data_IF_801894397659
#
_entry.id   IF_801894397659
#
_cell.length_a   1.000
_cell.length_b   1.000
_cell.length_c   1.000
_cell.angle_alpha   90.00
_cell.angle_beta   90.00
_cell.angle_gamma   90.00
#
_symmetry.space_group_name_H-M   'P 1'
#
loop_
_entity.id
_entity.type
_entity.pdbx_description
1 polymer ?
#
# COMPACT_ATOMS: atom_id res chain seq x y z
N UNK A 1 34.43 10.44 -15.38
CA UNK A 1 34.06 9.31 -15.37
C UNK A 1 32.26 8.78 -14.56
N UNK A 2 31.41 9.37 -14.82
CA UNK A 2 30.09 9.40 -14.12
C UNK A 2 29.46 7.71 -13.84
N UNK A 3 29.30 7.55 -12.51
CA UNK A 3 28.82 6.17 -12.23
C UNK A 3 27.22 6.29 -12.12
N UNK A 4 26.70 5.21 -12.69
CA UNK A 4 25.05 5.47 -12.48
C UNK A 4 24.52 4.44 -12.17
N UNK A 5 23.63 3.76 -11.40
CA UNK A 5 23.38 3.04 -11.19
C UNK A 5 22.00 2.78 -11.88
N UNK A 6 22.24 1.04 -12.39
CA UNK A 6 21.55 0.35 -12.91
C UNK A 6 19.90 0.13 -12.94
N UNK A 7 18.84 0.55 -13.52
CA UNK A 7 17.48 0.24 -12.89
C UNK A 7 16.88 -0.78 -13.85
N UNK A 8 16.03 -2.11 -12.82
CA UNK A 8 15.71 -3.10 -13.93
C UNK A 8 13.50 -2.07 -13.86
N UNK A 9 13.63 -2.52 -15.05
CA UNK A 9 12.20 -2.82 -15.24
C UNK A 9 11.02 -3.70 -14.95
N UNK A 10 9.76 -3.44 -14.56
CA UNK A 10 8.79 -4.46 -14.13
C UNK A 10 9.05 -5.82 -15.31
N UNK A 11 9.40 -6.00 -16.43
CA UNK A 11 9.60 -6.82 -17.48
C UNK A 11 10.90 -7.52 -16.75
N UNK A 12 11.88 -6.94 -16.52
CA UNK A 12 12.82 -7.66 -15.81
C UNK A 12 12.75 -8.09 -14.24
N UNK A 13 11.85 -7.65 -13.96
CA UNK A 13 11.76 -8.04 -12.43
C UNK A 13 10.96 -9.36 -12.42
N UNK A 14 9.92 -9.11 -13.33
CA UNK A 14 8.73 -10.41 -13.13
C UNK A 14 9.80 -11.14 -13.88
N UNK A 15 10.96 -11.03 -14.87
CA UNK A 15 11.45 -12.58 -15.69
C UNK A 15 12.49 -12.85 -14.73
N UNK A 16 12.89 -12.34 -13.64
CA UNK A 16 13.84 -12.88 -12.15
C UNK A 16 12.92 -14.03 -11.74
N UNK A 17 11.60 -13.86 -11.29
CA UNK A 17 11.21 -14.45 -10.58
C UNK A 17 10.49 -15.80 -11.26
N UNK A 18 10.52 -15.31 -12.47
CA UNK A 18 9.87 -16.57 -13.40
C UNK A 18 11.42 -17.65 -13.90
N UNK A 19 12.59 -16.98 -13.78
CA UNK A 19 13.99 -17.73 -13.90
C UNK A 19 14.51 -18.08 -12.73
N UNK A 20 13.70 -18.03 -11.49
CA UNK A 20 14.09 -18.26 -10.18
C UNK A 20 15.57 -17.53 -9.56
N UNK A 21 15.58 -16.33 -10.24
CA UNK A 21 16.77 -15.36 -9.89
C UNK A 21 16.50 -14.59 -8.40
N UNK A 22 15.39 -14.16 -8.25
CA UNK A 22 14.82 -13.93 -7.36
C UNK A 22 14.09 -15.77 -6.58
N UNK A 23 14.62 -15.76 -4.87
CA UNK A 23 14.39 -17.05 -4.84
C UNK A 23 12.79 -17.07 -4.58
N UNK A 24 11.84 -18.10 -4.55
CA UNK A 24 10.57 -18.29 -4.20
C UNK A 24 10.14 -18.08 -3.09
N UNK A 25 10.87 -18.59 -2.04
CA UNK A 25 10.89 -18.46 -0.50
C UNK A 25 10.73 -17.30 0.07
N UNK A 26 11.62 -15.67 -0.74
CA UNK A 26 11.51 -14.61 -0.13
C UNK A 26 10.31 -13.48 -0.88
N UNK A 27 9.67 -12.54 -0.08
CA UNK A 27 9.37 -11.21 -0.43
C UNK A 27 10.02 -10.49 -1.16
N UNK A 28 9.80 -9.84 -2.57
CA UNK A 28 10.51 -8.24 -2.90
C UNK A 28 9.12 -7.50 -3.38
N UNK A 29 9.91 -6.22 -3.31
CA UNK A 29 9.38 -5.23 -3.97
C UNK A 29 10.09 -4.78 -5.24
N UNK A 30 9.46 -3.64 -6.32
CA UNK A 30 10.49 -3.47 -7.44
C UNK A 30 9.93 -1.84 -6.93
N UNK A 31 10.89 -1.18 -6.20
CA UNK A 31 10.17 0.31 -5.89
C UNK A 31 11.55 1.20 -7.07
N UNK A 32 11.34 2.03 -7.93
CA UNK A 32 12.04 2.82 -8.85
C UNK A 32 13.03 1.94 -9.62
N UNK A 33 12.78 0.78 -9.80
CA UNK A 33 13.37 -0.10 -10.70
C UNK A 33 14.38 -0.87 -9.43
N UNK A 34 14.62 -0.51 -8.20
CA UNK A 34 15.30 -1.21 -7.22
C UNK A 34 14.31 -2.68 -6.75
N UNK A 35 14.73 -3.51 -6.34
CA UNK A 35 14.63 -5.10 -5.92
C UNK A 35 15.18 -5.13 -5.10
N UNK A 36 14.06 -5.07 -3.55
CA UNK A 36 13.79 -4.67 -2.20
C UNK A 36 13.67 -6.10 -1.63
N UNK A 37 14.13 -6.88 -0.75
CA UNK A 37 14.09 -7.87 -0.10
C UNK A 37 13.14 -7.52 1.02
N UNK A 38 11.80 -7.70 1.53
CA UNK A 38 11.45 -8.01 2.65
C UNK A 38 11.22 -8.24 4.04
N UNK A 39 11.46 -7.82 4.74
CA UNK A 39 11.76 -8.26 6.34
C UNK A 39 10.21 -9.73 6.53
N UNK A 40 10.75 -10.66 7.08
CA UNK A 40 9.35 -11.71 7.59
C UNK A 40 9.19 -10.73 8.38
N UNK A 41 7.26 -10.92 8.40
CA UNK A 41 5.91 -10.03 8.66
C UNK A 41 5.86 -10.50 10.55
N UNK A 42 5.89 -9.24 11.04
CA UNK A 42 6.18 -9.81 12.12
C UNK A 42 4.58 -10.48 12.91
N UNK A 43 4.52 -10.75 13.89
CA UNK A 43 3.20 -10.95 14.92
C UNK A 43 1.54 -10.08 14.52
N UNK A 44 2.53 -8.93 15.24
CA UNK A 44 1.44 -7.83 15.61
C UNK A 44 0.88 -6.91 13.94
N UNK A 45 1.71 -6.97 13.29
CA UNK A 45 1.54 -6.72 11.77
C UNK A 45 0.40 -7.31 11.27
N UNK A 46 0.89 -9.06 10.99
CA UNK A 46 0.16 -9.75 10.14
C UNK A 46 -1.36 -9.67 11.30
N UNK A 47 -1.70 -9.57 12.49
CA UNK A 47 -3.25 -9.57 13.25
C UNK A 47 -3.74 -8.37 12.79
N UNK A 48 -3.03 -7.07 12.68
CA UNK A 48 -3.38 -5.63 12.17
C UNK A 48 -4.12 -5.98 10.98
N UNK A 49 -3.24 -6.53 10.11
CA UNK A 49 -4.03 -6.78 8.54
C UNK A 49 -5.37 -7.46 8.39
N UNK A 50 -4.75 -8.59 9.57
CA UNK A 50 -5.86 -9.13 9.36
C UNK A 50 -7.20 -8.88 9.60
N UNK A 51 -7.38 -7.78 10.83
CA UNK A 51 -8.01 -6.90 11.67
C UNK A 51 -9.16 -6.18 10.56
N UNK A 52 -7.89 -5.26 9.64
CA UNK A 52 -8.32 -4.09 8.54
C UNK A 52 -8.78 -4.73 7.77
N UNK A 53 -8.80 -6.33 7.34
CA UNK A 53 -9.25 -6.95 6.16
C UNK A 53 -10.50 -7.21 5.83
N UNK A 54 -10.94 -8.14 7.23
CA UNK A 54 -12.22 -8.32 7.81
C UNK A 54 -12.82 -7.36 7.92
N UNK A 55 -12.68 -6.10 8.59
CA UNK A 55 -13.37 -4.62 8.73
C UNK A 55 -13.61 -4.09 7.15
N UNK A 56 -12.74 -4.51 6.38
CA UNK A 56 -12.80 -3.69 4.49
C UNK A 56 -13.98 -4.71 3.94
N UNK A 57 -13.86 -6.03 4.37
CA UNK A 57 -14.88 -6.67 3.85
C UNK A 57 -16.49 -6.35 4.27
N UNK A 58 -16.40 -6.22 5.99
CA UNK A 58 -17.57 -6.17 6.51
C UNK A 58 -18.19 -4.82 5.89
N UNK A 59 -17.48 -3.26 5.10
CA UNK A 59 -17.80 -2.25 5.09
C UNK A 59 -17.59 -2.11 3.70
N UNK A 60 -17.19 -1.96 2.80
CA UNK A 60 -17.12 -1.48 1.57
C UNK A 60 -17.25 -2.94 0.47
N UNK A 61 -18.56 -2.64 -0.20
CA UNK A 61 -18.99 -3.21 -1.50
C UNK A 61 -17.95 -2.51 -2.75
N UNK A 62 -16.73 -3.26 -2.38
CA UNK A 62 -15.89 -2.90 -3.35
C UNK A 62 -14.68 -3.97 -3.68
N UNK A 63 -13.65 -4.31 -4.67
CA UNK A 63 -12.77 -5.23 -4.21
C UNK A 63 -11.70 -4.45 -3.48
N UNK A 64 -11.28 -5.76 -2.74
CA UNK A 64 -10.40 -5.42 -1.40
C UNK A 64 -9.82 -6.76 -1.92
N UNK A 65 -8.23 -6.17 -2.15
CA UNK A 65 -6.49 -6.66 -2.35
C UNK A 65 -5.66 -6.07 -1.35
N UNK A 66 -5.02 -7.38 -0.76
CA UNK A 66 -4.85 -7.95 0.09
C UNK A 66 -3.28 -8.46 0.34
N UNK A 67 -1.84 -7.64 0.33
CA UNK A 67 -0.96 -8.12 -0.16
C UNK A 67 -0.57 -8.64 -1.56
N UNK A 68 -0.90 -7.52 -2.11
CA UNK A 68 -0.95 -8.77 -3.73
C UNK A 68 -0.50 -7.13 -4.08
N UNK A 69 0.32 -7.25 -5.42
CA UNK A 69 1.26 -5.78 -5.96
C UNK A 69 0.25 -5.27 -7.24
N UNK A 70 0.16 -4.03 -6.84
CA UNK A 70 0.03 -2.71 -7.52
C UNK A 70 1.15 -2.02 -8.62
N UNK A 71 0.85 -2.00 -10.04
CA UNK A 71 1.68 -1.44 -10.98
C UNK A 71 1.63 0.09 -10.91
N UNK A 72 2.45 0.78 -10.77
CA UNK A 72 3.12 2.29 -10.79
C UNK A 72 3.81 2.56 -11.55
N UNK A 73 4.07 3.55 -12.03
CA UNK A 73 4.91 4.17 -12.88
C UNK A 73 6.25 4.19 -12.48
N UNK A 74 7.08 5.15 -13.47
CA UNK A 74 8.21 4.70 -12.20
C UNK A 74 8.98 3.89 -12.09
N UNK A 75 8.93 2.68 -12.86
CA UNK A 75 9.35 0.95 -12.74
C UNK A 75 9.58 0.69 -11.13
N UNK A 76 7.99 0.65 -10.76
CA UNK A 76 7.71 0.04 -9.04
C UNK A 76 6.36 -0.64 -9.27
N UNK A 77 6.54 -1.59 -8.39
CA UNK A 77 5.63 -2.24 -8.04
C UNK A 77 5.22 -3.32 -6.83
N UNK A 78 4.91 -2.20 -5.75
CA UNK A 78 4.74 -2.41 -4.65
C UNK A 78 3.76 -3.51 -4.23
N UNK A 79 3.98 -4.01 -3.15
CA UNK A 79 2.84 -4.40 -2.57
C UNK A 79 2.07 -4.06 -1.13
N UNK A 80 0.96 -2.94 -1.25
CA UNK A 80 0.61 -2.27 0.23
C UNK A 80 -0.40 -3.55 0.92
N UNK A 81 -0.45 -3.25 2.25
CA UNK A 81 -0.78 -4.37 2.95
C UNK A 81 -2.49 -4.40 2.61
N UNK A 82 -3.34 -3.81 1.96
CA UNK A 82 -4.34 -3.47 1.74
C UNK A 82 -4.93 -2.48 0.41
N UNK A 83 -5.42 -3.12 -0.18
CA UNK A 83 -5.80 -1.61 -1.31
C UNK A 83 -7.79 -2.15 -1.71
N UNK A 84 -8.29 -1.26 -1.51
CA UNK A 84 -9.85 -1.11 -2.41
C UNK A 84 -9.86 -0.11 -3.30
N UNK A 85 -10.23 -1.29 -4.41
CA UNK A 85 -10.14 -1.19 -5.71
C UNK A 85 -11.59 -1.14 -6.55
N UNK A 86 -11.26 -0.14 -7.51
CA UNK A 86 -12.38 0.47 -8.40
C UNK A 86 -13.37 -1.07 -9.13
N UNK A 87 -14.17 -1.02 -9.94
CA UNK A 87 -14.23 -2.00 -10.59
C UNK A 87 -14.89 -3.43 -10.55
N UNK A 88 -14.85 -4.13 -10.69
CA UNK A 88 -14.80 -5.70 -10.53
C UNK A 88 -14.42 -6.85 -10.42
N UNK A 89 -13.88 -8.04 -9.47
CA UNK A 89 -12.82 -8.59 -9.58
C UNK A 89 -11.93 -9.60 -10.95
N UNK A 90 -12.86 -9.49 -11.89
CA UNK A 90 -12.86 -9.57 -13.49
C UNK A 90 -11.84 -8.95 -14.03
N UNK A 91 -11.88 -7.33 -13.67
CA UNK A 91 -10.81 -6.75 -14.24
C UNK A 91 -9.57 -7.11 -14.00
N UNK A 92 -9.39 -7.68 -12.78
CA UNK A 92 -7.66 -7.97 -12.65
C UNK A 92 -7.92 -10.18 -12.83
N UNK A 93 -8.79 -10.31 -13.04
CA UNK A 93 -8.25 -11.95 -13.57
C UNK A 93 -6.66 -11.58 -14.28
N UNK A 94 -6.44 -11.04 -15.21
CA UNK A 94 -5.47 -10.80 -16.33
C UNK A 94 -4.34 -9.84 -16.56
N UNK A 95 -4.40 -9.14 -15.56
CA UNK A 95 -3.44 -7.87 -15.10
C UNK A 95 -3.26 -7.34 -13.58
N UNK A 96 -2.24 -6.63 -13.15
CA UNK A 96 -2.18 -5.92 -12.61
C UNK A 96 -3.42 -4.80 -12.14
N UNK A 97 -3.79 -4.52 -10.97
CA UNK A 97 -4.40 -2.88 -10.70
C UNK A 97 -3.09 -2.09 -10.74
N UNK A 98 -3.91 -0.86 -11.56
CA UNK A 98 -2.90 0.41 -11.44
C UNK A 98 -3.11 1.60 -10.57
N UNK A 99 -2.60 2.42 -10.44
CA UNK A 99 -2.97 4.06 -9.22
C UNK A 99 -4.35 4.16 -9.70
N UNK A 100 -4.72 4.16 -10.68
CA UNK A 100 -6.18 4.73 -11.27
C UNK A 100 -6.78 3.64 -10.54
N UNK A 101 -6.73 2.95 -10.46
CA UNK A 101 -7.87 1.85 -10.07
C UNK A 101 -7.95 1.60 -8.41
N UNK A 102 -7.05 2.45 -7.96
CA UNK A 102 -6.90 2.52 -6.10
C UNK A 102 -7.84 3.68 -5.42
N UNK A 103 -9.01 3.10 -4.91
CA UNK A 103 -9.87 4.17 -4.31
C UNK A 103 -9.16 4.35 -2.84
N UNK A 104 -8.66 3.79 -2.34
CA UNK A 104 -7.97 3.85 -0.91
C UNK A 104 -6.61 2.70 -0.61
N UNK A 105 -5.50 3.33 -0.22
CA UNK A 105 -4.74 2.23 -0.16
C UNK A 105 -4.23 2.30 1.95
N UNK A 106 -3.83 1.15 2.07
CA UNK A 106 -3.69 1.08 3.59
C UNK A 106 -2.41 0.25 3.86
N UNK A 107 -1.42 0.74 4.88
CA UNK A 107 -0.26 0.32 5.33
C UNK A 107 -0.33 0.05 6.11
N UNK A 108 0.13 -0.76 7.16
CA UNK A 108 0.20 -1.32 8.43
C UNK A 108 1.74 -1.44 9.24
N UNK A 109 2.00 0.08 9.48
CA UNK A 109 3.34 -0.15 9.95
C UNK A 109 3.70 -0.35 11.23
N UNK A 110 4.32 -1.32 11.97
CA UNK A 110 5.06 -1.63 13.08
C UNK A 110 6.17 -1.65 12.98
N UNK A 111 7.48 -1.92 12.31
CA UNK A 111 8.62 -1.42 11.90
C UNK A 111 9.08 -0.73 11.22
N UNK A 112 8.55 -0.93 10.26
CA UNK A 112 8.59 -0.28 8.82
C UNK A 112 8.09 1.10 8.57
N UNK A 113 7.59 2.00 9.43
CA UNK A 113 7.31 2.99 9.59
C UNK A 113 7.85 4.57 8.51
N UNK A 114 9.16 4.20 9.33
CA UNK A 114 10.02 5.36 8.43
C UNK A 114 9.87 4.88 6.79
N UNK A 115 9.97 3.61 6.12
CA UNK A 115 10.04 3.11 4.72
C UNK A 115 8.46 3.50 4.23
N UNK A 116 7.70 3.70 5.09
CA UNK A 116 6.30 4.21 4.11
C UNK A 116 6.23 5.00 4.44
N UNK A 117 6.43 6.31 5.38
CA UNK A 117 6.75 7.20 4.99
C UNK A 117 7.21 8.23 4.04
N UNK A 118 8.59 7.56 3.79
CA UNK A 118 9.88 8.58 3.29
C UNK A 118 10.14 7.84 1.56
N UNK A 119 9.54 6.36 1.57
CA UNK A 119 9.87 5.82 0.55
C UNK A 119 8.47 5.88 -0.15
N UNK A 120 7.51 4.83 0.34
CA UNK A 120 6.00 4.06 -0.07
C UNK A 120 5.33 5.33 -0.22
N UNK A 121 5.26 6.14 0.40
CA UNK A 121 4.31 7.20 0.65
C UNK A 121 4.67 8.48 -0.46
N UNK A 122 5.68 8.77 -0.70
CA UNK A 122 5.92 9.98 -1.86
C UNK A 122 5.69 9.13 -3.49
N UNK A 123 6.05 7.93 -3.37
CA UNK A 123 5.58 6.93 -4.68
C UNK A 123 4.45 6.92 -5.02
N UNK A 124 3.35 6.88 -3.83
CA UNK A 124 1.98 6.37 -4.27
C UNK A 124 1.73 8.08 -3.91
N UNK A 125 2.14 9.34 -3.70
CA UNK A 125 1.54 10.77 -4.04
C UNK A 125 2.12 10.59 -5.81
N UNK A 126 3.15 10.64 -6.19
CA UNK A 126 3.83 10.73 -7.51
C UNK A 126 2.75 9.99 -8.52
N UNK A 127 2.36 8.69 -7.94
CA UNK A 127 1.46 7.96 -8.60
C UNK A 127 -0.23 8.33 -8.09
N UNK A 128 -0.35 9.86 -8.25
CA UNK A 128 -2.07 10.50 -7.65
C UNK A 128 -2.62 9.65 -7.27
N UNK A 129 -2.01 8.43 -6.33
CA UNK A 129 -3.39 7.78 -5.80
C UNK A 129 -3.99 8.70 -4.45
N UNK A 130 -5.23 8.23 -4.62
CA UNK A 130 -6.12 9.74 -3.52
C UNK A 130 -6.10 9.84 -2.26
N UNK A 131 -5.97 8.96 -1.82
CA UNK A 131 -5.88 8.93 -0.30
C UNK A 131 -5.20 7.29 0.38
N UNK A 132 -4.14 7.86 1.20
CA UNK A 132 -3.30 7.01 2.09
C UNK A 132 -3.17 6.67 2.90
N UNK A 133 -3.98 5.67 4.01
CA UNK A 133 -3.68 5.26 5.35
C UNK A 133 -2.39 4.53 5.87
N UNK A 134 -1.83 5.23 6.86
CA UNK A 134 -0.69 3.91 7.75
C UNK A 134 -1.42 4.07 9.18
N UNK A 135 -1.61 2.40 8.93
CA UNK A 135 -1.84 2.64 10.32
C UNK A 135 -0.92 2.14 11.41
N UNK A 136 -0.20 3.24 12.24
CA UNK A 136 1.15 3.32 12.81
C UNK A 136 1.01 2.42 14.35
N UNK A 137 0.89 1.13 14.28
CA UNK A 137 1.05 0.37 15.66
C UNK A 137 1.64 0.92 16.48
N UNK A 138 2.71 1.09 16.69
CA UNK A 138 3.09 1.73 17.88
C UNK A 138 3.07 2.86 18.05
N UNK A 139 2.82 3.93 17.71
CA UNK A 139 2.25 5.21 18.34
C UNK A 139 0.85 5.03 18.57
N UNK A 140 -0.32 4.00 18.19
CA UNK A 140 -1.06 4.05 18.51
C UNK A 140 -2.23 4.70 17.58
N UNK A 141 -2.30 4.84 16.02
CA UNK A 141 -2.35 6.31 15.46
C UNK A 141 -2.78 6.16 13.91
N UNK A 142 -3.85 6.20 13.41
CA UNK A 142 -3.83 6.43 11.76
C UNK A 142 -3.76 7.64 11.40
N UNK A 143 -2.63 7.33 10.26
CA UNK A 143 -2.32 8.61 9.90
C UNK A 143 -2.86 8.73 7.87
N UNK A 144 -3.74 9.75 7.96
CA UNK A 144 -4.07 9.87 6.33
C UNK A 144 -4.02 10.96 5.95
N UNK A 145 -3.44 10.24 4.83
CA UNK A 145 -2.76 11.41 3.56
C UNK A 145 -3.82 11.09 2.66
N UNK A 146 -4.04 12.41 2.17
CA UNK A 146 -5.25 12.84 0.93
C UNK A 146 -4.23 14.11 0.19
N UNK A 147 -4.85 14.16 -1.26
CA UNK A 147 -5.07 15.62 -1.97
C UNK A 147 -3.02 15.19 -2.68
N UNK A 148 -2.83 14.12 -3.13
CA UNK A 148 -1.61 14.09 -3.98
C UNK A 148 -1.04 15.28 -4.71
N UNK A 149 0.16 16.09 -4.11
CA UNK A 149 0.66 17.07 -5.13
C UNK A 149 2.72 16.59 -4.89
N UNK A 150 2.92 16.35 -6.45
CA UNK A 150 3.87 15.74 -7.15
C UNK A 150 4.27 14.65 -6.14
N UNK A 151 5.15 14.56 -4.88
CA UNK A 151 5.87 13.52 -4.18
C UNK A 151 5.33 13.73 -2.84
N UNK A 152 4.28 14.63 -2.50
CA UNK A 152 3.54 14.59 -1.09
C UNK A 152 1.97 14.67 -0.97
N UNK A 153 1.48 14.75 -0.30
CA UNK A 153 0.21 14.79 0.13
C UNK A 153 0.15 15.98 1.02
N UNK A 154 -0.95 16.87 0.69
CA UNK A 154 -0.95 18.27 0.79
C UNK A 154 -1.94 18.61 2.27
N UNK A 155 -2.78 17.16 2.44
CA UNK A 155 -3.58 17.47 3.62
C UNK A 155 -3.12 15.93 4.32
N UNK A 156 -2.45 16.31 5.67
CA UNK A 156 -2.11 14.99 6.84
C UNK A 156 -3.36 15.18 7.88
N UNK A 157 -3.92 14.11 8.15
CA UNK A 157 -4.31 13.70 9.54
C UNK A 157 -3.75 12.75 10.31
N UNK A 158 -3.63 13.21 11.65
CA UNK A 158 -3.28 11.82 12.73
C UNK A 158 -4.62 11.61 13.46
N UNK A 159 -5.31 10.53 13.54
CA UNK A 159 -5.96 10.33 14.55
C UNK A 159 -6.21 8.73 15.34
N UNK A 160 -6.60 9.43 16.92
CA UNK A 160 -6.42 8.70 17.57
C UNK A 160 -7.47 7.59 18.12
N UNK A 161 -8.12 6.56 18.40
CA UNK A 161 -8.91 5.53 18.70
C UNK A 161 -10.43 5.92 19.01
N UNK A 162 -10.22 6.96 19.75
CA UNK A 162 -11.95 7.64 19.73
C UNK A 162 -12.73 8.28 18.65
N UNK A 163 -11.40 8.59 17.51
CA UNK A 163 -11.56 9.00 16.32
C UNK A 163 -12.43 8.24 15.61
N UNK A 164 -13.07 8.64 14.71
CA UNK A 164 -13.71 8.29 13.22
C UNK A 164 -13.17 9.02 12.18
N UNK A 165 -13.18 8.67 10.72
CA UNK A 165 -13.09 8.96 9.20
C UNK A 165 -13.85 8.04 8.58
N UNK A 166 -14.05 8.72 7.40
CA UNK A 166 -14.69 8.10 5.96
C UNK A 166 -13.47 8.61 4.90
N UNK A 167 -13.27 7.44 4.37
CA UNK A 167 -13.12 7.30 2.99
C UNK A 167 -13.15 8.52 1.69
N UNK A 168 -12.28 8.72 1.32
CA UNK A 168 -13.11 9.67 0.04
C UNK A 168 -13.66 9.14 -0.72
N UNK A 169 -13.18 7.85 -1.05
CA UNK A 169 -14.54 7.58 -1.78
C UNK A 169 -15.86 6.61 -1.38
N UNK A 170 -15.39 6.72 -0.01
CA UNK A 170 -17.23 5.94 0.38
C UNK A 170 -17.30 7.00 1.78
N UNK A 171 -17.54 8.20 1.13
CA UNK A 171 -17.64 9.64 2.25
C UNK A 171 -19.14 9.07 3.43
N UNK A 172 -20.14 8.00 3.13
CA UNK A 172 -20.56 7.70 4.01
C UNK A 172 -20.49 5.93 4.46
N UNK A 173 -19.58 5.51 4.79
CA UNK A 173 -18.91 4.80 5.51
C UNK A 173 -18.08 5.21 6.70
N UNK A 174 -18.45 5.35 7.93
CA UNK A 174 -17.74 5.99 8.95
C UNK A 174 -16.63 4.72 9.48
N UNK A 175 -15.37 4.34 10.02
CA UNK A 175 -14.46 3.61 10.66
C UNK A 175 -14.14 4.28 11.57
N UNK A 176 -14.27 3.61 12.94
CA UNK A 176 -13.47 4.34 13.96
C UNK A 176 -11.99 3.51 14.04
N UNK A 177 -11.16 4.53 14.41
CA UNK A 177 -9.82 4.33 14.40
C UNK A 177 -9.21 3.20 15.21
N UNK A 178 -9.97 2.99 16.41
CA UNK A 178 -9.45 1.75 17.40
C UNK A 178 -9.60 0.19 16.92
N UNK A 179 -11.23 0.39 15.58
CA UNK A 179 -11.20 -0.83 15.06
C UNK A 179 -10.39 -1.26 13.80
N UNK A 180 -9.59 -0.12 13.64
CA UNK A 180 -8.46 -0.50 12.82
C UNK A 180 -7.51 -1.21 13.28
N UNK A 181 -7.05 -0.49 14.53
CA UNK A 181 -5.28 -0.75 15.60
C UNK A 181 -5.98 -1.82 16.16
N UNK A 182 -6.56 -2.04 16.61
CA UNK A 182 -7.36 -3.57 17.97
C UNK A 182 -7.33 -2.69 18.86
#
# INVERSE_FOLDING_TARGET
MQLVTHKFSVEDYHRMGETGILPPDKNFELIRGEILEMSPVGFKHAYTVRQITALCYEKFSAVISVQDPILLLNESEPEPDITILSGSPQQYAECLPTATDVQLLIEVSDSTLRYDQTVKLPLYAENRIPEVWIANIQDQQLEVYREPDGSTYSQMLVLKDSESIAPLAFPEIQIMVKDILG
#
